data_IF_965259801148
#
_entry.id   IF_965259801148
#
_cell.length_a   1.000
_cell.length_b   1.000
_cell.length_c   1.000
_cell.angle_alpha   90.00
_cell.angle_beta   90.00
_cell.angle_gamma   90.00
#
_symmetry.space_group_name_H-M   'P 1'
#
loop_
_entity.id
_entity.type
_entity.pdbx_description
1 polymer ?
#
# COMPACT_ATOMS: atom_id res chain seq x y z
N UNK A 1 -63.73 -2.98 10.54
CA UNK A 1 -62.04 -3.94 10.82
C UNK A 1 -62.05 -5.48 9.92
N UNK A 2 -63.30 -6.41 9.71
CA UNK A 2 -63.11 -7.35 9.11
C UNK A 2 -63.33 -7.43 8.03
N UNK A 3 -63.77 -6.37 7.19
CA UNK A 3 -64.16 -6.58 5.94
C UNK A 3 -63.09 -5.79 5.67
N UNK A 4 -62.30 -4.89 5.99
CA UNK A 4 -60.78 -4.63 5.28
C UNK A 4 -59.58 -5.15 5.51
N UNK A 5 -60.03 -6.03 6.87
CA UNK A 5 -59.00 -7.64 7.07
C UNK A 5 -58.97 -8.08 5.12
N UNK A 6 -60.09 -8.53 5.10
CA UNK A 6 -60.54 -9.61 4.12
C UNK A 6 -60.44 -8.96 2.43
N UNK A 7 -60.78 -7.92 2.58
CA UNK A 7 -60.53 -6.99 1.26
C UNK A 7 -58.94 -6.85 1.14
N UNK A 8 -57.82 -6.88 1.71
CA UNK A 8 -56.67 -6.50 1.97
C UNK A 8 -56.20 -8.03 1.89
N UNK A 9 -56.62 -9.02 2.54
CA UNK A 9 -56.24 -10.58 2.02
C UNK A 9 -56.80 -11.17 0.43
N UNK A 10 -57.81 -10.36 0.04
CA UNK A 10 -58.47 -10.89 -1.41
C UNK A 10 -57.22 -10.05 -2.12
N UNK A 11 -56.58 -8.82 -1.94
CA UNK A 11 -55.72 -8.17 -2.84
C UNK A 11 -53.99 -8.64 -2.79
N UNK A 12 -54.05 -9.82 -2.36
CA UNK A 12 -52.53 -10.34 -1.81
C UNK A 12 -51.62 -9.81 -0.57
N UNK A 13 -52.59 -9.06 0.03
CA UNK A 13 -51.75 -8.63 0.98
C UNK A 13 -51.16 -7.09 0.97
N UNK A 14 -51.29 -6.28 -0.13
CA UNK A 14 -51.07 -4.95 -0.16
C UNK A 14 -51.94 -4.05 -0.81
N UNK A 15 -52.34 -3.04 -0.33
CA UNK A 15 -53.84 -2.50 -1.10
C UNK A 15 -53.62 -0.95 -0.57
N UNK A 16 -53.73 0.13 -1.82
CA UNK A 16 -53.85 1.07 -1.53
C UNK A 16 -55.30 1.67 -0.30
N UNK A 17 -55.09 1.87 0.65
CA UNK A 17 -56.46 3.00 1.15
C UNK A 17 -57.59 3.99 0.16
N UNK A 18 -57.10 4.19 -0.34
CA UNK A 18 -58.20 4.76 -2.10
C UNK A 18 -59.30 3.86 -2.35
N UNK A 19 -58.39 2.93 -2.62
CA UNK A 19 -58.92 1.47 -3.23
C UNK A 19 -59.93 0.99 -2.18
N UNK A 20 -59.91 1.00 -0.96
CA UNK A 20 -60.66 0.22 0.04
C UNK A 20 -62.25 0.65 0.06
N UNK A 21 -62.59 2.07 -0.21
CA UNK A 21 -63.82 2.34 -0.59
C UNK A 21 -64.63 1.65 -1.48
N UNK A 22 -64.56 1.63 -2.47
CA UNK A 22 -65.76 0.61 -3.68
C UNK A 22 -65.50 -0.87 -3.36
N UNK A 23 -64.24 -1.70 -2.22
CA UNK A 23 -64.62 -2.49 -1.43
C UNK A 23 -65.05 -3.49 -1.08
N UNK A 24 -65.11 -2.48 0.16
CA UNK A 24 -66.00 -2.54 1.50
C UNK A 24 -67.16 -1.69 1.71
N UNK A 25 -67.43 -0.90 0.81
CA UNK A 25 -68.97 -0.28 0.77
C UNK A 25 -69.04 1.09 1.56
N UNK A 26 -67.64 1.59 2.14
CA UNK A 26 -67.37 2.38 2.95
C UNK A 26 -66.60 3.40 2.75
N UNK A 27 -66.78 4.98 3.05
CA UNK A 27 -66.07 6.23 2.92
C UNK A 27 -64.72 5.74 3.49
N UNK A 28 -63.99 6.64 3.13
CA UNK A 28 -62.28 6.76 3.18
C UNK A 28 -61.71 7.40 4.70
N UNK A 29 -62.69 7.55 5.27
CA UNK A 29 -61.93 8.35 6.84
C UNK A 29 -62.08 6.90 7.70
N UNK A 30 -63.31 6.40 7.10
CA UNK A 30 -63.73 5.03 8.07
C UNK A 30 -62.72 3.65 7.66
N UNK A 31 -62.33 3.91 6.45
CA UNK A 31 -61.53 2.67 5.58
C UNK A 31 -60.31 3.23 6.55
N UNK A 32 -59.52 4.70 6.83
CA UNK A 32 -58.00 4.92 7.57
C UNK A 32 -58.53 4.90 9.05
N UNK A 33 -59.50 5.05 9.52
CA UNK A 33 -60.08 4.78 11.01
C UNK A 33 -59.62 2.79 10.95
N UNK A 34 -60.28 2.60 10.76
CA UNK A 34 -60.29 0.90 10.60
C UNK A 34 -58.87 0.32 10.61
N UNK A 35 -57.80 1.00 8.99
CA UNK A 35 -56.63 0.50 9.24
C UNK A 35 -55.95 0.81 9.87
N UNK A 36 -55.43 1.79 10.56
CA UNK A 36 -54.85 2.45 11.64
C UNK A 36 -55.20 1.55 13.08
N UNK A 37 -56.01 1.16 13.11
CA UNK A 37 -56.88 0.48 14.66
C UNK A 37 -56.05 -1.32 14.06
N UNK A 38 -56.20 -1.57 12.93
CA UNK A 38 -55.66 -2.93 11.75
C UNK A 38 -54.21 -3.08 12.54
N UNK A 39 -53.56 -1.97 11.93
CA UNK A 39 -51.85 -1.87 12.11
C UNK A 39 -51.48 -2.28 14.01
N UNK A 40 -52.05 -1.13 14.90
CA UNK A 40 -51.99 -1.24 16.10
C UNK A 40 -52.23 -3.02 16.84
N UNK A 41 -53.00 -2.91 16.22
CA UNK A 41 -53.92 -4.64 17.04
C UNK A 41 -52.97 -6.20 16.55
N UNK A 42 -52.24 -5.46 15.24
CA UNK A 42 -51.51 -6.66 14.57
C UNK A 42 -50.28 -7.17 15.16
N UNK A 43 -49.93 -6.32 15.79
CA UNK A 43 -48.62 -6.41 16.68
C UNK A 43 -47.39 -6.99 15.88
N UNK A 44 -47.47 -5.82 14.65
CA UNK A 44 -46.28 -6.02 13.53
C UNK A 44 -46.96 -6.74 12.36
N UNK A 45 -47.80 -7.51 12.83
CA UNK A 45 -47.98 -8.24 11.15
C UNK A 45 -48.41 -7.94 10.33
N UNK A 46 -48.86 -6.57 10.27
CA UNK A 46 -49.44 -5.41 9.42
C UNK A 46 -49.09 -3.78 9.42
N UNK A 47 -48.63 -2.84 8.82
CA UNK A 47 -47.45 -1.74 8.02
C UNK A 47 -48.67 -1.10 7.82
N UNK A 48 -48.85 0.51 7.73
CA UNK A 48 -49.39 0.92 7.01
C UNK A 48 -48.71 2.19 6.97
N UNK A 49 -48.15 2.18 4.97
CA UNK A 49 -46.76 2.82 4.77
C UNK A 49 -47.33 3.91 3.01
N UNK A 50 -47.17 5.14 3.32
CA UNK A 50 -47.94 6.29 2.36
C UNK A 50 -49.01 5.82 2.19
N UNK A 51 -50.21 5.49 3.16
CA UNK A 51 -51.29 5.47 2.43
C UNK A 51 -51.63 3.74 1.86
N UNK A 52 -50.93 3.30 2.00
CA UNK A 52 -50.92 1.36 1.70
C UNK A 52 -51.28 0.75 3.41
N UNK A 53 -51.97 -0.50 3.03
CA UNK A 53 -52.05 -1.38 4.08
C UNK A 53 -51.47 -2.49 3.80
N UNK A 54 -49.98 -2.68 3.93
CA UNK A 54 -49.44 -3.98 3.81
C UNK A 54 -48.71 -4.87 4.93
N UNK A 55 -49.47 -6.50 4.85
CA UNK A 55 -49.15 -7.60 5.66
C UNK A 55 -47.95 -8.11 5.33
N UNK A 56 -47.71 -9.29 6.48
CA UNK A 56 -46.32 -8.92 6.91
C UNK A 56 -46.19 -10.92 5.62
N UNK A 57 -47.43 -11.64 5.53
CA UNK A 57 -47.98 -12.45 4.42
C UNK A 57 -47.66 -12.25 2.63
N UNK A 58 -47.44 -10.70 2.77
CA UNK A 58 -47.00 -10.37 1.16
C UNK A 58 -45.56 -10.24 1.00
N UNK A 59 -45.30 -9.51 1.48
CA UNK A 59 -43.15 -9.83 2.27
C UNK A 59 -42.74 -10.88 2.10
N UNK A 60 -43.59 -12.19 2.73
CA UNK A 60 -43.41 -13.49 2.65
C UNK A 60 -43.48 -13.82 1.36
N UNK A 61 -44.94 -13.79 0.32
CA UNK A 61 -44.58 -13.84 -1.27
C UNK A 61 -43.51 -13.57 -1.98
N UNK A 62 -43.50 -12.48 -1.65
CA UNK A 62 -42.23 -11.55 -2.32
C UNK A 62 -41.00 -11.92 -2.24
N UNK A 63 -40.75 -12.76 -0.88
CA UNK A 63 -39.49 -13.47 -0.58
C UNK A 63 -39.60 -14.77 -1.27
N UNK A 64 -40.77 -15.50 -1.27
CA UNK A 64 -40.79 -16.08 -2.14
C UNK A 64 -40.30 -16.30 -3.85
N UNK A 65 -40.92 -15.29 -3.86
CA UNK A 65 -40.61 -14.56 -5.72
C UNK A 65 -39.26 -14.62 -5.66
N UNK A 66 -38.72 -13.46 -4.46
CA UNK A 66 -37.24 -13.48 -4.84
C UNK A 66 -36.00 -14.71 -4.20
N UNK A 67 -36.66 -15.43 -3.92
CA UNK A 67 -35.85 -16.40 -3.79
C UNK A 67 -35.64 -17.61 -4.91
N UNK A 68 -36.98 -17.65 -5.55
CA UNK A 68 -36.70 -17.96 -7.45
C UNK A 68 -35.92 -17.51 -8.06
N UNK A 69 -36.19 -16.04 -8.03
CA UNK A 69 -35.48 -15.45 -8.65
C UNK A 69 -33.81 -15.53 -8.73
N UNK A 70 -33.32 -15.62 -7.89
CA UNK A 70 -32.10 -15.58 -6.46
C UNK A 70 -31.65 -17.18 -7.29
N UNK A 71 -32.14 -18.14 -7.05
CA UNK A 71 -31.77 -19.46 -6.91
C UNK A 71 -31.69 -19.63 -8.99
N UNK A 72 -32.40 -18.62 -9.86
CA UNK A 72 -31.86 -18.68 -11.41
C UNK A 72 -30.93 -17.84 -11.40
N UNK A 73 -30.93 -16.56 -10.83
CA UNK A 73 -30.06 -15.64 -11.58
C UNK A 73 -28.54 -15.93 -11.11
N UNK A 74 -28.50 -15.95 -9.34
CA UNK A 74 -27.18 -16.37 -9.06
C UNK A 74 -27.03 -15.01 -7.66
N UNK A 75 -27.51 -13.88 -8.47
CA UNK A 75 -27.54 -12.19 -7.82
C UNK A 75 -29.13 -11.52 -7.88
N UNK A 76 -29.13 -10.78 -7.04
CA UNK A 76 -30.37 -9.82 -7.46
C UNK A 76 -30.01 -8.31 -6.39
N UNK A 77 -30.41 -7.64 -7.16
CA UNK A 77 -30.22 -5.94 -6.56
C UNK A 77 -31.09 -5.50 -5.64
N UNK A 78 -30.82 -5.57 -4.37
CA UNK A 78 -32.47 -5.18 -3.46
C UNK A 78 -33.00 -3.52 -4.16
N UNK A 79 -31.77 -2.66 -4.81
CA UNK A 79 -32.29 -1.87 -5.68
C UNK A 79 -33.34 -2.02 -6.79
N UNK A 80 -33.10 -3.08 -7.35
CA UNK A 80 -33.99 -3.55 -8.89
C UNK A 80 -35.48 -3.66 -7.92
N UNK A 81 -35.36 -4.83 -7.26
CA UNK A 81 -36.57 -5.22 -5.80
C UNK A 81 -37.32 -3.89 -5.86
N UNK A 82 -36.83 -3.16 -4.90
CA UNK A 82 -37.32 -1.92 -4.92
C UNK A 82 -38.18 -0.63 -5.76
N UNK A 83 -37.10 -0.97 -6.87
CA UNK A 83 -38.18 -0.19 -8.04
C UNK A 83 -39.02 -0.80 -8.50
N UNK A 84 -38.66 -2.21 -8.93
CA UNK A 84 -39.91 -3.03 -9.56
C UNK A 84 -41.45 -3.04 -8.52
N UNK A 85 -41.62 -3.15 -7.58
CA UNK A 85 -42.37 -3.03 -6.54
C UNK A 85 -42.89 -2.23 -5.93
N UNK A 86 -41.90 -0.90 -6.05
CA UNK A 86 -42.71 0.48 -6.18
C UNK A 86 -42.46 0.49 -4.65
N UNK A 87 -41.39 0.29 -4.19
CA UNK A 87 -41.22 0.39 -1.85
C UNK A 87 -39.54 0.77 -1.92
N UNK A 88 -39.65 1.17 -0.71
CA UNK A 88 -38.44 2.28 -0.33
C UNK A 88 -37.26 0.91 -0.10
N UNK A 89 -36.33 1.24 -0.65
CA UNK A 89 -34.57 0.37 -0.33
C UNK A 89 -34.63 0.12 0.65
N UNK A 90 -35.15 0.34 1.69
CA UNK A 90 -34.48 0.32 3.25
C UNK A 90 -35.69 -0.28 3.71
N UNK A 91 -36.92 -0.93 3.54
CA UNK A 91 -38.19 -1.09 3.29
C UNK A 91 -38.00 -2.89 2.81
N UNK A 92 -37.41 -3.21 1.51
CA UNK A 92 -36.95 -3.96 0.81
C UNK A 92 -36.11 -4.80 1.87
N UNK A 93 -35.13 -4.01 2.00
CA UNK A 93 -33.78 -4.59 3.00
C UNK A 93 -34.44 -5.18 4.20
N UNK A 94 -34.61 -4.80 4.78
CA UNK A 94 -35.32 -5.08 6.53
C UNK A 94 -35.96 -5.89 5.75
N UNK A 95 -37.23 -6.20 5.26
CA UNK A 95 -37.83 -7.24 5.22
C UNK A 95 -37.32 -8.72 4.59
N UNK A 96 -36.50 -8.42 3.53
CA UNK A 96 -35.40 -9.76 2.81
C UNK A 96 -34.36 -9.93 4.17
N UNK A 97 -33.79 -9.00 4.45
CA UNK A 97 -32.90 -9.57 5.67
C UNK A 97 -33.75 -10.35 6.84
N UNK A 98 -34.58 -10.21 7.38
CA UNK A 98 -35.34 -11.02 8.18
C UNK A 98 -36.02 -12.27 7.87
N UNK A 99 -35.86 -12.51 6.59
CA UNK A 99 -36.38 -13.44 6.05
C UNK A 99 -35.17 -14.92 5.37
N UNK A 100 -34.11 -14.13 5.42
CA UNK A 100 -32.55 -15.01 5.27
C UNK A 100 -32.47 -16.31 6.00
N UNK A 101 -32.38 -17.42 5.44
CA UNK A 101 -32.64 -18.56 6.05
C UNK A 101 -33.13 -19.32 6.38
N UNK A 102 -34.80 -18.69 6.30
CA UNK A 102 -35.82 -19.34 6.94
C UNK A 102 -36.60 -19.46 5.18
N UNK A 103 -37.04 -18.03 4.46
CA UNK A 103 -37.47 -18.34 3.25
C UNK A 103 -36.32 -18.17 1.79
N UNK A 104 -35.58 -17.32 2.15
CA UNK A 104 -34.64 -16.99 1.30
C UNK A 104 -33.08 -17.60 1.15
N UNK A 105 -32.42 -18.43 0.43
CA UNK A 105 -31.29 -18.82 0.79
C UNK A 105 -30.62 -18.52 -0.03
N UNK A 106 -29.88 -17.80 0.42
CA UNK A 106 -28.92 -16.44 0.24
C UNK A 106 -28.47 -15.84 1.21
N UNK A 107 -26.85 -15.21 0.83
CA UNK A 107 -26.22 -14.00 1.48
C UNK A 107 -26.77 -12.63 1.31
N UNK A 108 -27.00 -11.40 2.01
CA UNK A 108 -27.24 -9.93 1.65
C UNK A 108 -25.63 -9.45 2.11
N UNK A 109 -25.47 -8.47 1.02
CA UNK A 109 -23.60 -8.11 1.21
C UNK A 109 -24.10 -7.00 0.12
N UNK A 110 -23.30 -5.41 0.69
CA UNK A 110 -23.73 -4.33 -0.69
C UNK A 110 -24.88 -4.03 -1.18
N UNK A 111 -26.01 -4.71 -0.60
CA UNK A 111 -27.27 -4.16 -1.08
C UNK A 111 -27.55 -5.32 -2.50
N UNK A 112 -27.06 -6.15 -2.41
CA UNK A 112 -27.18 -7.50 -3.30
C UNK A 112 -27.53 -8.63 -2.33
N UNK A 113 -28.50 -9.27 -2.87
CA UNK A 113 -28.46 -10.95 -2.95
C UNK A 113 -28.09 -11.65 -3.23
N UNK A 114 -27.33 -12.72 -2.41
CA UNK A 114 -26.47 -13.97 -3.44
C UNK A 114 -26.71 -15.33 -3.23
N UNK A 115 -26.40 -16.13 -4.41
CA UNK A 115 -26.61 -17.33 -3.62
C UNK A 115 -25.54 -17.97 -2.81
N UNK A 116 -25.28 -19.14 -2.17
CA UNK A 116 -24.07 -19.78 -1.80
C UNK A 116 -22.89 -20.22 -3.06
N UNK A 117 -23.74 -20.46 -3.98
CA UNK A 117 -23.62 -21.30 -5.07
C UNK A 117 -22.60 -19.84 -6.24
N UNK A 118 -23.09 -18.85 -6.13
CA UNK A 118 -22.27 -17.87 -6.68
C UNK A 118 -21.21 -17.12 -5.85
N UNK A 119 -21.17 -17.36 -4.52
CA UNK A 119 -20.25 -16.76 -3.86
C UNK A 119 -19.07 -17.84 -3.56
N UNK A 120 -19.27 -18.83 -3.65
CA UNK A 120 -18.53 -20.20 -4.32
C UNK A 120 -17.90 -20.05 -5.15
N UNK A 121 -18.34 -19.47 -6.52
CA UNK A 121 -17.91 -19.40 -7.61
C UNK A 121 -16.98 -18.34 -7.75
N UNK A 122 -17.26 -17.20 -7.15
CA UNK A 122 -16.21 -15.98 -7.23
C UNK A 122 -15.46 -16.21 -6.31
N UNK A 123 -15.35 -16.79 -5.31
CA UNK A 123 -13.96 -17.05 -4.19
C UNK A 123 -13.28 -18.30 -5.10
N UNK A 124 -13.96 -18.88 -5.45
CA UNK A 124 -12.77 -20.27 -6.33
C UNK A 124 -12.04 -19.29 -7.40
N UNK A 125 -13.18 -18.42 -8.63
CA UNK A 125 -12.18 -17.62 -9.40
C UNK A 125 -10.92 -16.80 -8.99
N UNK A 126 -11.28 -15.74 -7.86
CA UNK A 126 -10.15 -14.92 -7.15
C UNK A 126 -9.17 -15.44 -6.80
N UNK A 127 -9.05 -16.37 -5.89
CA UNK A 127 -8.56 -17.89 -5.46
C UNK A 127 -7.60 -17.97 -6.34
N UNK A 128 -7.70 -18.85 -7.62
CA UNK A 128 -6.88 -18.82 -8.69
C UNK A 128 -6.48 -18.15 -9.42
N UNK A 129 -7.10 -16.77 -9.35
CA UNK A 129 -6.27 -15.68 -10.03
C UNK A 129 -5.49 -14.85 -9.44
N UNK A 130 -5.57 -15.05 -7.69
CA UNK A 130 -4.63 -14.13 -7.05
C UNK A 130 -3.58 -15.29 -6.96
N UNK A 131 -3.66 -16.28 -6.90
CA UNK A 131 -2.53 -17.54 -6.75
C UNK A 131 -2.20 -17.57 -8.28
N UNK A 132 -2.32 -16.79 -9.40
CA UNK A 132 -2.12 -16.91 -10.63
C UNK A 132 -0.55 -15.96 -10.45
N UNK A 133 -1.06 -14.77 -9.81
CA UNK A 133 -0.20 -13.13 -9.93
C UNK A 133 1.32 -13.60 -9.68
N UNK A 134 2.30 -12.92 -10.50
CA UNK A 134 3.20 -13.15 -10.51
C UNK A 134 4.13 -11.42 -9.57
N UNK A 135 3.21 -10.53 -10.35
CA UNK A 135 3.50 -9.36 -10.20
C UNK A 135 1.85 -8.34 -9.75
N UNK A 136 2.36 -6.96 -8.70
CA UNK A 136 1.14 -6.22 -8.11
C UNK A 136 -0.11 -6.00 -9.81
N UNK A 137 -1.05 -6.41 -8.90
CA UNK A 137 -2.07 -6.74 -9.63
C UNK A 137 -3.58 -5.50 -9.12
N UNK A 138 -3.92 -4.71 -9.82
CA UNK A 138 -5.15 -4.15 -9.29
C UNK A 138 -6.50 -5.48 -9.67
N UNK A 139 -7.46 -5.54 -8.24
CA UNK A 139 -8.16 -6.53 -7.87
C UNK A 139 -9.34 -6.28 -8.84
N UNK A 140 -9.90 -4.67 -9.42
CA UNK A 140 -10.84 -4.95 -10.72
C UNK A 140 -10.38 -5.36 -11.99
N UNK A 141 -8.85 -5.21 -12.03
CA UNK A 141 -8.25 -5.61 -13.71
C UNK A 141 -8.44 -6.92 -13.70
N UNK A 142 -7.89 -8.00 -12.56
CA UNK A 142 -8.08 -8.99 -12.58
C UNK A 142 -9.36 -9.50 -12.70
N UNK A 143 -10.61 -9.02 -12.31
CA UNK A 143 -11.68 -9.44 -11.82
C UNK A 143 -12.41 -9.24 -13.31
N UNK A 144 -11.96 -8.51 -14.10
CA UNK A 144 -12.84 -8.23 -15.26
C UNK A 144 -11.77 -9.02 -16.35
N UNK A 145 -10.61 -9.50 -15.83
CA UNK A 145 -10.21 -10.72 -16.94
C UNK A 145 -10.60 -11.50 -16.54
N UNK A 146 -10.76 -12.09 -15.34
CA UNK A 146 -11.64 -13.37 -14.89
C UNK A 146 -12.58 -14.01 -15.64
N UNK A 147 -13.36 -13.03 -16.23
CA UNK A 147 -14.63 -13.32 -16.91
C UNK A 147 -15.95 -12.62 -15.71
N UNK A 148 -16.49 -11.41 -15.81
CA UNK A 148 -18.04 -11.19 -15.76
C UNK A 148 -18.78 -12.89 -16.23
N UNK A 149 -19.11 -13.38 -15.21
CA UNK A 149 -20.55 -14.18 -15.46
C UNK A 149 -21.44 -12.71 -15.22
N UNK A 150 -21.81 -13.05 -16.73
CA UNK A 150 -22.96 -11.65 -16.91
C UNK A 150 -24.24 -13.02 -16.12
N UNK A 151 -24.34 -12.55 -14.87
CA UNK A 151 -25.91 -12.51 -14.63
C UNK A 151 -26.52 -11.84 -15.19
N UNK A 152 -27.96 -12.35 -15.31
CA UNK A 152 -28.87 -11.90 -16.14
C UNK A 152 -29.09 -10.78 -15.61
N UNK A 153 -28.91 -9.08 -15.94
CA UNK A 153 -29.06 -7.93 -14.88
C UNK A 153 -27.32 -6.98 -15.09
N UNK A 154 -26.45 -7.84 -15.25
CA UNK A 154 -25.31 -6.33 -15.50
C UNK A 154 -24.84 -6.31 -14.46
N UNK A 155 -24.65 -6.49 -13.34
CA UNK A 155 -24.19 -6.38 -11.86
C UNK A 155 -22.79 -6.75 -12.05
N UNK A 156 -22.09 -5.73 -11.95
CA UNK A 156 -20.62 -5.92 -11.77
C UNK A 156 -20.38 -6.41 -9.93
N UNK A 157 -19.71 -7.28 -9.76
CA UNK A 157 -19.36 -8.07 -8.56
C UNK A 157 -18.95 -6.94 -7.33
N UNK A 158 -19.97 -7.32 -6.16
CA UNK A 158 -20.06 -5.39 -5.53
C UNK A 158 -18.36 -6.00 -4.81
N UNK A 159 -17.99 -4.31 -4.81
CA UNK A 159 -16.81 -5.05 -4.35
C UNK A 159 -16.06 -5.15 -2.81
N UNK A 160 -17.02 -4.71 -2.05
CA UNK A 160 -16.83 -5.07 -0.84
C UNK A 160 -17.12 -6.62 -0.30
N UNK A 161 -17.74 -7.21 -1.40
CA UNK A 161 -18.34 -8.43 -1.71
C UNK A 161 -16.79 -9.08 -2.02
N UNK A 162 -15.95 -8.74 -2.95
CA UNK A 162 -14.45 -9.10 -3.30
C UNK A 162 -13.56 -8.81 -2.26
N UNK A 163 -13.85 -7.54 -1.28
CA UNK A 163 -12.82 -7.63 -0.31
C UNK A 163 -13.08 -8.73 1.11
N UNK A 164 -14.43 -9.06 1.31
CA UNK A 164 -14.64 -10.12 2.33
C UNK A 164 -14.08 -11.40 1.87
N UNK A 165 -14.33 -11.72 0.39
CA UNK A 165 -14.04 -12.87 -0.11
C UNK A 165 -12.40 -13.18 0.17
N UNK A 166 -11.46 -11.75 -0.46
CA UNK A 166 -9.94 -11.91 0.16
C UNK A 166 -9.34 -11.39 1.52
N UNK A 167 -10.34 -11.39 1.79
CA UNK A 167 -9.43 -11.26 3.88
C UNK A 167 -9.92 -12.59 3.81
N UNK A 168 -11.16 -13.24 3.85
CA UNK A 168 -11.20 -15.05 4.30
C UNK A 168 -10.34 -15.95 3.73
N UNK A 169 -9.88 -15.55 2.32
CA UNK A 169 -8.86 -16.22 1.46
C UNK A 169 -7.39 -16.25 1.61
N UNK A 170 -6.95 -14.92 2.53
CA UNK A 170 -5.73 -15.01 3.20
C UNK A 170 -5.72 -14.95 4.61
N UNK A 171 -7.16 -15.08 5.43
CA UNK A 171 -7.10 -15.90 6.96
C UNK A 171 -7.28 -17.29 7.42
N UNK A 172 -7.51 -17.88 5.71
CA UNK A 172 -7.45 -19.15 5.24
C UNK A 172 -6.04 -19.88 4.83
N UNK A 173 -5.54 -18.87 4.84
CA UNK A 173 -4.05 -19.01 4.17
C UNK A 173 -4.51 -19.35 2.68
N UNK A 174 -5.43 -19.56 2.04
CA UNK A 174 -5.58 -20.31 0.72
C UNK A 174 -4.94 -19.31 -0.08
N UNK A 175 -3.98 -18.21 -0.13
CA UNK A 175 -3.63 -17.66 -1.02
C UNK A 175 -2.57 -16.45 0.09
N UNK A 176 -1.18 -16.37 -0.63
CA UNK A 176 -0.28 -15.74 -0.39
C UNK A 176 -0.02 -14.22 -0.72
N UNK A 177 0.58 -12.90 0.24
CA UNK A 177 0.36 -11.72 -0.20
C UNK A 177 -0.36 -10.83 0.80
N UNK A 178 -0.34 -9.47 -0.42
CA UNK A 178 -0.68 -8.29 0.68
C UNK A 178 -1.71 -7.69 -0.02
N UNK A 179 -2.71 -7.04 0.49
CA UNK A 179 -3.68 -6.23 -0.14
C UNK A 179 -3.38 -5.06 0.27
N UNK A 180 -2.99 -3.96 -0.78
CA UNK A 180 -2.44 -2.51 -0.35
C UNK A 180 -4.21 -1.69 -1.12
N UNK A 181 -3.42 0.48 -0.76
CA UNK A 181 -4.38 1.19 -1.81
C UNK A 181 -5.81 0.31 -1.36
N UNK A 182 -6.23 0.62 0.02
CA UNK A 182 -7.83 0.23 0.28
C UNK A 182 -8.34 -1.25 0.04
N UNK A 183 -7.44 -2.04 -0.51
CA UNK A 183 -8.81 -2.99 -1.18
C UNK A 183 -8.02 -3.35 -2.27
N UNK A 184 -7.71 -2.53 -3.16
CA UNK A 184 -7.99 -2.75 -4.63
C UNK A 184 -7.05 -3.22 -5.13
N UNK A 185 -5.45 -3.35 -4.42
CA UNK A 185 -4.20 -3.61 -5.21
C UNK A 185 -3.66 -5.10 -4.36
N UNK A 186 -3.68 -6.27 -5.19
CA UNK A 186 -2.82 -7.62 -4.95
C UNK A 186 -1.50 -7.28 -5.15
N UNK A 187 -0.64 -7.88 -3.99
CA UNK A 187 0.62 -7.58 -4.51
C UNK A 187 1.22 -9.31 -3.30
N UNK A 188 1.38 -10.24 -4.64
CA UNK A 188 1.91 -11.37 -4.20
C UNK A 188 3.09 -11.61 -3.52
N UNK A 189 3.02 -12.77 -2.68
CA UNK A 189 3.77 -12.67 -1.83
C UNK A 189 5.24 -13.07 -2.35
N UNK A 190 5.21 -14.10 -3.32
CA UNK A 190 6.36 -14.40 -4.63
C UNK A 190 7.39 -13.35 -4.97
N UNK A 191 6.35 -11.99 -5.59
CA UNK A 191 6.87 -10.85 -6.24
C UNK A 191 8.19 -10.26 -5.32
N UNK A 192 7.45 -10.67 -3.63
CA UNK A 192 7.93 -9.63 -2.33
C UNK A 192 9.70 -10.54 -2.12
N UNK A 193 9.33 -11.56 -2.43
CA UNK A 193 10.35 -12.68 -2.36
C UNK A 193 11.33 -12.64 -3.13
N UNK A 194 11.04 -12.40 -4.25
CA UNK A 194 12.01 -11.99 -5.51
C UNK A 194 12.38 -10.95 -5.45
N UNK A 195 11.74 -9.56 -5.20
CA UNK A 195 12.50 -8.39 -4.88
C UNK A 195 13.52 -8.71 -4.03
N UNK A 196 13.14 -8.73 -2.94
CA UNK A 196 13.95 -9.20 -1.59
C UNK A 196 15.47 -10.23 -2.01
N UNK A 197 15.26 -11.42 -2.88
CA UNK A 197 16.31 -12.25 -3.25
C UNK A 197 17.21 -10.77 -4.10
N UNK A 198 16.47 -10.51 -5.13
CA UNK A 198 17.10 -9.44 -6.14
C UNK A 198 18.80 -8.57 -5.33
N UNK A 199 17.78 -7.85 -4.73
CA UNK A 199 18.47 -7.00 -3.58
C UNK A 199 19.13 -7.61 -2.90
N UNK A 200 19.48 -8.77 -2.68
CA UNK A 200 20.34 -9.26 -1.70
C UNK A 200 21.37 -10.03 -2.61
N UNK A 201 20.96 -10.72 -3.83
CA UNK A 201 21.84 -11.02 -4.76
C UNK A 201 23.28 -9.34 -5.40
N UNK A 202 22.18 -8.61 -5.36
CA UNK A 202 23.04 -7.58 -5.72
C UNK A 202 23.98 -7.33 -4.90
N UNK A 203 23.71 -6.91 -3.08
CA UNK A 203 24.22 -6.74 -2.25
C UNK A 203 25.42 -7.31 -2.10
N UNK A 204 25.12 -8.88 -1.81
CA UNK A 204 26.62 -10.12 -1.85
C UNK A 204 27.53 -9.70 -3.31
N UNK A 205 27.12 -9.29 -4.46
CA UNK A 205 28.03 -9.23 -5.31
C UNK A 205 28.65 -7.95 -5.38
N UNK A 206 28.22 -6.55 -4.77
CA UNK A 206 28.47 -5.29 -5.05
C UNK A 206 29.31 -4.79 -3.75
N UNK A 207 28.95 -5.50 -2.07
CA UNK A 207 29.24 -5.16 -1.29
C UNK A 207 28.28 -3.45 -1.11
N UNK A 208 27.78 -3.30 -2.07
CA UNK A 208 26.69 -2.28 -1.21
C UNK A 208 25.09 -2.05 -2.42
N UNK A 209 24.42 -1.41 -1.49
CA UNK A 209 23.17 -0.96 -2.18
C UNK A 209 22.57 0.33 -2.09
N UNK A 210 22.41 1.32 -3.26
CA UNK A 210 22.02 2.10 -2.68
C UNK A 210 20.49 2.41 -3.02
N UNK A 211 19.67 3.14 -2.62
CA UNK A 211 18.26 3.87 -2.49
C UNK A 211 17.77 3.87 -3.73
N UNK A 212 18.52 4.49 -4.43
CA UNK A 212 17.91 4.43 -6.10
C UNK A 212 17.67 3.58 -6.91
N UNK A 213 18.21 2.61 -6.70
CA UNK A 213 18.85 1.12 -7.52
C UNK A 213 17.63 0.33 -6.58
N UNK A 214 17.42 0.55 -5.22
CA UNK A 214 16.34 -0.38 -4.56
C UNK A 214 14.82 -0.17 -4.91
N UNK A 215 14.79 1.61 -5.46
CA UNK A 215 13.23 1.37 -5.71
C UNK A 215 13.72 0.94 -7.09
N UNK A 216 14.22 0.91 -7.65
CA UNK A 216 14.13 0.59 -8.86
C UNK A 216 14.20 -1.05 -9.58
N UNK A 217 14.30 -1.43 -8.44
CA UNK A 217 13.76 -3.11 -7.95
C UNK A 217 12.41 -3.16 -7.02
N UNK A 218 11.89 -1.98 -6.74
CA UNK A 218 10.61 -1.83 -6.57
C UNK A 218 10.43 -2.29 -5.11
N UNK A 219 11.65 -1.80 -4.00
CA UNK A 219 11.54 -1.87 -2.70
C UNK A 219 11.21 -0.43 -2.40
N UNK A 220 10.18 0.20 -1.66
CA UNK A 220 9.82 1.27 -1.97
C UNK A 220 9.73 1.45 -0.42
N UNK A 221 9.97 0.67 0.75
CA UNK A 221 9.95 1.48 1.81
C UNK A 221 11.27 1.86 2.36
N UNK A 222 12.18 2.35 1.13
CA UNK A 222 13.76 3.30 1.40
C UNK A 222 14.37 2.19 2.39
N UNK A 223 15.08 3.29 3.41
CA UNK A 223 16.11 2.85 4.34
C UNK A 223 15.61 2.03 5.47
N UNK A 224 14.40 1.81 5.90
CA UNK A 224 14.31 1.34 6.57
C UNK A 224 13.62 -0.29 5.96
N UNK A 225 13.32 -0.36 4.89
CA UNK A 225 12.67 -1.78 4.38
C UNK A 225 14.49 -2.52 4.40
N UNK A 226 15.33 -1.91 3.47
CA UNK A 226 16.88 -2.21 3.54
C UNK A 226 17.16 -2.77 4.79
N UNK A 227 17.58 -1.58 6.15
CA UNK A 227 18.52 -2.13 7.04
C UNK A 227 17.55 -3.18 7.43
N UNK A 228 16.05 -3.61 7.25
CA UNK A 228 15.44 -4.88 7.52
C UNK A 228 15.46 -5.75 7.02
N UNK A 229 16.19 -5.45 5.56
CA UNK A 229 16.37 -7.17 4.55
C UNK A 229 18.00 -7.10 4.90
N UNK A 230 18.47 -6.39 5.40
CA UNK A 230 20.29 -6.32 5.05
C UNK A 230 21.06 -5.43 6.92
N UNK A 231 20.03 -6.67 7.66
CA UNK A 231 20.74 -6.23 8.99
C UNK A 231 21.85 -6.12 9.79
N UNK A 232 23.20 -6.86 8.62
CA UNK A 232 24.48 -6.54 8.71
C UNK A 232 25.44 -5.31 8.44
N UNK A 233 24.24 -4.46 7.40
CA UNK A 233 24.73 -3.53 6.68
C UNK A 233 24.42 -2.59 6.87
N UNK A 234 26.02 -1.46 6.69
CA UNK A 234 26.13 -0.03 7.32
C UNK A 234 25.73 0.97 6.85
N UNK A 235 24.01 1.45 7.18
CA UNK A 235 23.70 2.42 6.16
C UNK A 235 23.89 3.62 6.53
N UNK A 236 24.30 4.27 5.73
CA UNK A 236 24.47 5.39 4.96
C UNK A 236 23.36 6.23 4.66
N UNK A 237 23.62 7.60 4.55
CA UNK A 237 22.51 8.14 3.67
C UNK A 237 22.12 8.54 2.40
N UNK A 238 23.15 7.70 1.61
CA UNK A 238 22.53 7.38 0.00
C UNK A 238 22.13 6.41 -0.36
N UNK A 239 23.13 4.80 0.43
CA UNK A 239 22.93 3.54 0.06
C UNK A 239 23.49 2.83 1.93
N UNK A 240 22.98 1.72 1.83
CA UNK A 240 23.64 0.47 2.34
C UNK A 240 24.63 0.03 2.30
N UNK A 241 25.81 -0.21 2.67
CA UNK A 241 27.33 -0.89 2.62
C UNK A 241 27.27 -1.99 2.98
N UNK A 242 27.96 -3.04 2.67
CA UNK A 242 28.75 -4.35 3.61
C UNK A 242 29.54 -3.68 4.24
N UNK A 243 29.79 -4.73 6.14
CA UNK A 243 31.04 -4.07 6.45
C UNK A 243 32.18 -4.39 5.92
N UNK A 244 32.86 -5.13 5.14
CA UNK A 244 33.83 -5.82 4.29
C UNK A 244 34.63 -4.48 3.61
N UNK A 245 33.27 -3.77 3.35
CA UNK A 245 33.98 -2.48 2.44
C UNK A 245 34.52 -1.52 3.47
N UNK A 246 34.13 -1.19 4.53
CA UNK A 246 34.88 -0.49 5.72
C UNK A 246 36.37 -1.20 6.24
N UNK A 247 36.33 -2.79 6.21
CA UNK A 247 37.25 -3.05 6.74
C UNK A 247 38.26 -3.07 5.79
N UNK A 248 38.36 -3.10 4.23
CA UNK A 248 38.93 -2.77 3.29
C UNK A 248 39.38 -0.96 2.95
N UNK A 249 38.65 -0.56 3.47
CA UNK A 249 38.75 1.17 4.06
C UNK A 249 39.84 1.04 5.19
N UNK A 250 39.62 0.52 6.12
CA UNK A 250 40.37 0.57 7.28
C UNK A 250 41.81 0.15 6.88
N UNK A 251 41.85 -1.22 6.23
CA UNK A 251 43.49 -1.53 5.96
C UNK A 251 44.12 -0.59 5.08
N UNK A 252 43.33 0.15 3.86
CA UNK A 252 43.96 1.24 3.21
C UNK A 252 44.51 2.33 4.21
N UNK A 253 43.55 2.70 4.47
CA UNK A 253 44.14 3.92 5.77
C UNK A 253 45.07 3.59 6.81
N UNK A 254 45.32 2.61 7.73
CA UNK A 254 46.27 2.28 8.18
C UNK A 254 47.51 1.49 7.36
N UNK A 255 47.89 1.87 6.14
CA UNK A 255 48.96 1.57 5.04
C UNK A 255 49.39 2.93 4.99
N UNK A 256 48.35 3.62 4.33
CA UNK A 256 48.67 4.74 4.13
C UNK A 256 49.36 5.85 5.10
N UNK A 257 48.70 5.39 6.66
CA UNK A 257 49.35 6.54 7.65
C UNK A 257 50.74 5.69 8.14
N UNK A 258 50.40 4.51 7.69
CA UNK A 258 52.27 3.38 8.56
C UNK A 258 53.16 3.73 7.15
N UNK A 259 52.97 4.34 6.02
CA UNK A 259 53.86 4.91 5.59
C UNK A 259 54.47 5.91 5.08
N UNK A 260 53.81 6.66 5.78
CA UNK A 260 53.91 8.23 5.88
C UNK A 260 53.20 8.76 4.60
N UNK A 261 52.20 8.12 4.19
CA UNK A 261 51.53 9.08 3.31
C UNK A 261 50.03 9.59 3.50
N UNK A 262 49.44 9.64 2.25
CA UNK A 262 48.16 10.43 1.87
C UNK A 262 46.84 9.35 1.37
N UNK A 263 45.73 9.23 1.78
CA UNK A 263 44.84 8.81 0.96
C UNK A 263 43.39 9.49 1.00
N UNK A 264 42.85 9.77 -0.59
CA UNK A 264 41.64 9.94 -0.57
C UNK A 264 40.68 8.91 -0.57
N UNK A 265 39.85 8.38 0.60
CA UNK A 265 38.98 7.41 0.67
C UNK A 265 37.92 7.67 -0.86
N UNK A 266 37.39 8.33 -0.80
CA UNK A 266 36.04 8.45 -1.73
C UNK A 266 36.97 8.06 -3.18
N UNK A 267 37.91 7.49 -3.35
CA UNK A 267 38.95 6.95 -5.09
C UNK A 267 38.72 5.15 -4.79
N UNK A 268 38.69 4.80 -3.50
CA UNK A 268 38.27 3.70 -3.44
C UNK A 268 36.85 3.23 -3.30
N UNK A 269 36.14 3.96 -3.05
CA UNK A 269 34.61 3.68 -2.79
C UNK A 269 34.36 3.15 -4.20
N UNK A 270 32.88 2.58 -4.17
CA UNK A 270 31.79 2.55 -5.34
C UNK A 270 31.39 3.78 -5.90
N UNK A 271 31.14 4.78 -7.27
CA UNK A 271 31.18 6.01 -7.44
C UNK A 271 29.91 6.24 -7.19
N UNK A 272 28.49 5.73 -7.06
CA UNK A 272 27.28 6.07 -6.23
C UNK A 272 27.33 6.59 -4.68
N UNK A 273 28.10 6.29 -3.90
CA UNK A 273 28.50 6.87 -2.95
C UNK A 273 28.83 8.14 -2.81
N UNK A 274 28.42 8.91 -1.97
CA UNK A 274 28.38 10.46 -1.92
C UNK A 274 29.67 10.52 -1.08
N UNK A 275 30.37 11.98 -1.06
CA UNK A 275 30.82 12.44 -0.67
C UNK A 275 31.05 12.29 0.96
N UNK A 276 29.69 13.10 1.10
CA UNK A 276 29.01 12.30 2.64
C UNK A 276 29.15 11.02 2.94
N UNK A 277 28.79 9.78 2.47
CA UNK A 277 28.79 8.50 2.90
C UNK A 277 30.12 8.25 2.82
N UNK A 278 31.15 8.50 2.19
CA UNK A 278 32.68 8.33 2.06
C UNK A 278 32.88 9.26 3.14
N UNK A 279 32.76 10.40 3.99
CA UNK A 279 33.14 10.98 5.03
C UNK A 279 32.22 10.51 6.05
N UNK A 280 31.41 9.83 6.19
CA UNK A 280 30.62 8.89 7.45
C UNK A 280 31.10 7.50 7.10
N UNK A 281 31.58 6.86 6.43
CA UNK A 281 32.28 5.62 6.26
C UNK A 281 33.66 5.68 7.13
N UNK A 282 34.48 6.71 6.39
CA UNK A 282 35.53 7.39 6.87
C UNK A 282 35.28 7.57 8.45
N UNK A 283 34.80 8.19 8.79
CA UNK A 283 34.51 8.55 10.33
C UNK A 283 34.44 6.99 11.64
N UNK A 284 34.21 6.04 11.11
CA UNK A 284 33.94 4.69 11.94
C UNK A 284 35.21 4.09 11.44
N UNK A 285 36.16 4.33 10.76
CA UNK A 285 37.51 4.04 10.85
C UNK A 285 38.12 4.58 12.21
N UNK A 286 38.29 3.13 13.07
CA UNK A 286 39.38 3.09 14.52
C UNK A 286 40.31 3.91 14.36
N UNK A 287 41.24 4.16 13.28
CA UNK A 287 42.59 5.57 13.35
C UNK A 287 41.32 6.75 13.49
N UNK A 288 40.68 7.06 12.70
CA UNK A 288 40.39 8.47 12.53
C UNK A 288 39.27 8.52 14.08
N UNK A 289 38.60 7.67 14.72
CA UNK A 289 38.05 7.57 16.03
C UNK A 289 39.26 7.87 16.92
N UNK A 290 39.83 7.34 16.74
CA UNK A 290 41.04 7.69 17.79
C UNK A 290 41.90 8.65 17.66
N UNK A 291 41.83 9.28 16.82
CA UNK A 291 42.58 10.56 16.48
C UNK A 291 41.32 12.00 17.17
N UNK A 292 39.94 11.61 16.83
CA UNK A 292 39.71 12.64 17.19
C UNK A 292 39.28 12.50 18.52
N UNK A 293 39.92 11.73 19.31
CA UNK A 293 40.04 11.89 20.56
C UNK A 293 40.83 12.15 21.72
N UNK A 294 42.21 12.54 20.72
CA UNK A 294 44.00 12.47 20.79
C UNK A 294 44.14 13.20 20.02
N UNK A 295 44.37 14.45 20.26
CA UNK A 295 45.05 16.29 19.48
C UNK A 295 46.44 15.35 19.30
N UNK A 296 47.12 14.83 19.74
CA UNK A 296 48.45 14.29 19.17
C UNK A 296 48.41 13.35 18.85
N UNK A 297 47.57 12.33 17.99
CA UNK A 297 47.57 11.89 17.11
C UNK A 297 48.25 12.01 15.70
N UNK A 298 48.85 10.89 15.47
CA UNK A 298 49.67 10.63 13.84
C UNK A 298 48.71 11.25 12.63
N UNK A 299 47.06 11.28 12.86
CA UNK A 299 46.19 11.04 11.71
C UNK A 299 45.66 12.55 11.79
N UNK A 300 45.22 12.89 10.27
CA UNK A 300 44.86 14.19 10.34
C UNK A 300 44.19 13.81 9.07
N UNK A 301 42.34 14.31 9.20
CA UNK A 301 41.23 14.28 8.30
C UNK A 301 41.16 15.63 7.61
N UNK A 302 41.09 15.83 6.22
CA UNK A 302 40.67 16.70 5.48
C UNK A 302 39.99 17.08 4.18
N UNK A 303 38.95 17.70 3.98
CA UNK A 303 38.29 17.92 3.00
C UNK A 303 37.03 16.45 2.63
N UNK A 304 36.67 15.91 4.14
CA UNK A 304 36.14 15.56 4.75
C UNK A 304 36.62 13.49 4.26
N UNK A 305 37.45 13.26 3.09
CA UNK A 305 37.62 12.04 2.82
C UNK A 305 38.99 11.93 2.69
N UNK A 306 39.76 12.82 3.01
CA UNK A 306 41.44 12.79 2.38
C UNK A 306 42.09 12.61 4.35
N UNK A 307 42.55 11.48 4.20
CA UNK A 307 43.43 10.94 5.31
C UNK A 307 45.04 11.16 5.26
N UNK A 308 45.11 12.11 5.95
CA UNK A 308 46.98 12.15 6.30
C UNK A 308 47.97 11.58 6.75
N UNK A 309 48.57 11.23 7.22
CA UNK A 309 49.67 11.24 7.93
C UNK A 309 50.65 12.55 8.38
N UNK A 310 50.85 12.81 9.72
CA UNK A 310 51.18 14.08 10.32
C UNK A 310 53.17 13.98 9.68
N UNK A 311 53.46 13.03 9.65
CA UNK A 311 54.71 13.17 9.05
C UNK A 311 54.78 13.38 7.38
N UNK A 312 53.61 12.98 6.39
CA UNK A 312 53.62 13.40 5.41
C UNK A 312 53.18 14.83 5.66
N UNK A 313 52.59 15.33 5.98
CA UNK A 313 52.12 16.57 6.28
C UNK A 313 53.25 17.85 6.73
N UNK A 314 54.30 16.91 8.06
CA UNK A 314 55.45 17.67 8.12
C UNK A 314 56.63 18.06 6.87
N UNK A 315 56.62 16.73 5.83
CA UNK A 315 57.66 16.42 5.45
C UNK A 315 57.11 17.21 3.80
N UNK A 316 55.73 17.66 3.39
CA UNK A 316 54.88 18.69 2.36
C UNK A 316 55.30 20.05 2.99
N UNK A 317 55.30 20.31 4.00
CA UNK A 317 55.45 21.65 4.51
C UNK A 317 57.15 22.13 4.48
N UNK A 318 57.79 21.48 5.15
CA UNK A 318 58.92 21.48 4.63
C UNK A 318 59.79 21.83 3.14
N UNK A 319 59.04 21.20 2.40
CA UNK A 319 59.26 21.03 1.27
C UNK A 319 58.68 22.43 0.27
N UNK A 320 57.83 22.67 0.99
CA UNK A 320 57.12 23.80 0.75
C UNK A 320 57.98 25.31 0.98
N UNK A 321 58.39 25.24 1.89
CA UNK A 321 59.27 26.09 2.74
C UNK A 321 60.48 26.61 1.88
N UNK A 322 60.74 25.14 1.47
CA UNK A 322 62.45 25.21 0.89
C UNK A 322 62.34 25.70 -0.47
N UNK A 323 60.96 25.16 -1.61
CA UNK A 323 60.77 25.92 -2.91
C UNK A 323 60.57 27.44 -2.65
N UNK A 324 59.54 27.92 -1.64
CA UNK A 324 59.68 29.38 -1.16
C UNK A 324 60.86 29.93 -1.10
N UNK A 325 61.57 29.54 -0.27
CA UNK A 325 63.11 30.58 0.03
C UNK A 325 63.95 30.53 -1.25
N UNK A 326 63.70 29.00 -2.49
CA UNK A 326 64.48 29.35 -3.64
C UNK A 326 64.14 30.69 -4.17
N UNK A 327 62.61 30.44 -4.72
CA UNK A 327 61.65 31.69 -5.22
C UNK A 327 62.33 32.94 -4.87
N UNK A 328 61.68 32.66 -3.51
CA UNK A 328 62.57 34.41 -2.65
C UNK A 328 63.68 34.36 -3.49
N UNK A 329 64.52 33.89 -3.57
CA UNK A 329 66.01 33.78 -3.25
C UNK A 329 65.90 34.83 -4.65
N UNK A 330 65.63 34.11 -6.30
CA UNK A 330 65.69 33.82 -7.65
C UNK A 330 65.14 35.28 -7.97
N UNK A 331 63.69 35.64 -7.25
CA UNK A 331 63.14 37.27 -7.36
C UNK A 331 64.37 38.39 -6.68
N UNK A 332 64.72 37.85 -5.45
CA UNK A 332 65.89 39.08 -4.78
C UNK A 332 66.76 38.95 -6.14
N UNK A 333 67.68 38.28 -6.20
CA UNK A 333 68.49 38.56 -7.21
C UNK A 333 68.12 38.96 -8.95
N UNK A 334 67.11 39.16 -9.52
CA UNK A 334 66.44 39.33 -10.65
C UNK A 334 66.06 41.01 -10.41
N UNK A 335 66.04 41.57 -8.92
CA UNK A 335 65.34 42.46 -8.36
C UNK A 335 66.84 43.32 -8.18
N UNK A 336 68.18 42.50 -7.72
CA UNK A 336 69.23 43.13 -7.80
C UNK A 336 70.09 43.38 -9.34
N UNK A 337 69.69 42.61 -10.20
CA UNK A 337 70.04 42.68 -11.51
C UNK A 337 69.57 43.46 -12.33
N UNK A 338 68.14 43.60 -11.93
CA UNK A 338 67.35 44.79 -12.96
C UNK A 338 67.55 46.39 -11.88
N UNK A 339 67.99 46.30 -10.68
CA UNK A 339 68.37 47.46 -10.26
C UNK A 339 70.15 48.17 -10.81
N UNK A 340 70.96 47.30 -10.87
CA UNK A 340 72.16 47.10 -11.42
C UNK A 340 72.44 47.73 -12.72
N UNK A 341 71.15 47.51 -13.44
CA UNK A 341 71.05 47.86 -15.25
C UNK A 341 70.49 48.82 -14.87
N UNK A 342 69.73 49.49 -14.16
CA UNK A 342 68.81 50.42 -14.17
C UNK A 342 70.39 51.80 -13.49
N UNK A 343 70.98 51.25 -12.64
CA UNK A 343 71.92 52.07 -12.47
C UNK A 343 73.26 52.86 -13.23
N UNK A 344 72.98 51.68 -14.40
CA UNK A 344 74.43 51.44 -15.75
C UNK A 344 73.87 52.57 -17.16
N UNK A 345 72.56 52.72 -16.61
CA UNK A 345 71.96 53.77 -17.89
C UNK A 345 71.76 55.22 -17.84
N UNK A 346 72.37 55.52 -16.64
CA UNK A 346 72.32 57.26 -16.37
C UNK A 346 73.36 57.60 -16.32
#
# INVERSE_FOLDING_TARGET
KGEVKAAVARAGGRIELADLPPMVGVDLLHCEAAASAICAESKGETHLLQGELITTQHFDNLALEVDGELQESGVVALADLARRHHLSSELVASNMSARLGAIIRGRMEGGLLYTQAYVARVKARLRGGLRGCMAPTLIPDLMARLGHEVGVGGSDVDPKLIASIVEELLRDGEVAGVIKGGGTSWVPDIYAAAQAQAARSFYEQNAYLDYEHSGKMGLTGGRAELERLLSDGIALDGAIVAPQLLLQLEASVDEALSSGSWLDVHSLLPSVLTVEDAAALLSRCSAVKTAASNSKSNVRVLAGTCVFSCDFLKEAAARCAETAREAARQTAQERRSAVGKASASV
#
